data_IF_994832291061
#
_entry.id   IF_994832291061
#
_cell.length_a   1.000
_cell.length_b   1.000
_cell.length_c   1.000
_cell.angle_alpha   90.00
_cell.angle_beta   90.00
_cell.angle_gamma   90.00
#
_symmetry.space_group_name_H-M   'P 1'
#
loop_
_entity.id
_entity.type
_entity.pdbx_description
1 polymer ?
#
# COMPACT_ATOMS: atom_id res chain seq x y z
N UNK A 1 10.96 -22.82 42.63
CA UNK A 1 9.67 -23.23 42.84
C UNK A 1 9.08 -22.43 42.12
N UNK A 2 8.14 -22.77 40.82
CA UNK A 2 7.47 -22.01 39.52
C UNK A 2 8.46 -21.59 38.94
N UNK A 3 8.92 -22.02 37.67
CA UNK A 3 8.01 -22.45 36.42
C UNK A 3 7.03 -21.49 35.51
N UNK A 4 8.05 -21.29 34.67
CA UNK A 4 7.26 -20.55 33.37
C UNK A 4 7.11 -21.22 32.29
N UNK A 5 5.03 -21.44 32.03
CA UNK A 5 4.69 -22.11 31.39
C UNK A 5 4.02 -20.98 30.37
N UNK A 6 4.55 -20.91 29.63
CA UNK A 6 3.69 -19.78 28.13
C UNK A 6 3.62 -20.98 26.71
N UNK A 7 2.74 -21.50 27.18
CA UNK A 7 1.86 -22.19 25.58
C UNK A 7 1.06 -20.98 25.10
N UNK A 8 2.23 -21.11 23.94
CA UNK A 8 1.11 -20.37 22.67
C UNK A 8 0.12 -21.46 21.73
N UNK A 9 -0.87 -21.77 22.31
CA UNK A 9 -2.32 -21.35 21.33
C UNK A 9 -3.68 -20.79 21.67
N UNK A 10 -4.63 -20.72 20.89
CA UNK A 10 -5.81 -20.43 20.35
C UNK A 10 -6.75 -19.94 20.28
N UNK A 11 -7.19 -19.15 19.41
CA UNK A 11 -8.63 -18.14 18.69
C UNK A 11 -9.50 -18.07 19.42
N UNK A 12 -10.80 -17.17 19.40
CA UNK A 12 -11.76 -17.16 19.03
C UNK A 12 -13.06 -17.37 20.65
N UNK A 13 -13.61 -16.16 21.04
CA UNK A 13 -14.99 -16.44 21.30
C UNK A 13 -15.64 -15.05 21.70
N UNK A 14 -17.10 -14.99 20.93
CA UNK A 14 -18.06 -13.86 21.18
C UNK A 14 -18.25 -12.81 22.69
N UNK A 15 -18.69 -11.06 22.10
CA UNK A 15 -19.22 -10.30 23.31
C UNK A 15 -19.89 -11.09 24.37
N UNK A 16 -20.76 -9.95 24.70
CA UNK A 16 -21.07 -8.27 24.22
C UNK A 16 -21.20 -7.50 26.21
N UNK A 17 -21.09 -6.29 25.72
CA UNK A 17 -21.49 -4.84 26.45
C UNK A 17 -21.19 -4.77 27.87
N UNK A 18 -20.30 -3.83 28.56
CA UNK A 18 -21.42 -2.30 28.99
C UNK A 18 -20.52 -1.70 29.45
N UNK A 19 -20.56 -0.57 29.36
CA UNK A 19 -19.99 1.33 29.74
C UNK A 19 -21.21 1.47 31.01
N UNK A 20 -20.56 2.01 31.85
CA UNK A 20 -20.31 3.44 31.81
C UNK A 20 -19.09 4.39 33.09
N UNK A 21 -19.13 5.07 32.60
CA UNK A 21 -19.08 6.24 33.59
C UNK A 21 -17.71 6.83 34.11
N UNK A 22 -17.41 8.06 34.11
CA UNK A 22 -16.95 9.09 34.74
C UNK A 22 -15.70 9.29 35.62
N UNK A 23 -14.60 10.39 35.71
CA UNK A 23 -15.18 11.48 36.87
C UNK A 23 -13.86 12.39 35.99
N UNK A 24 -14.39 13.54 36.16
CA UNK A 24 -13.35 15.36 36.06
C UNK A 24 -12.25 15.82 36.89
N UNK A 25 -11.88 16.60 36.80
CA UNK A 25 -11.40 18.02 37.03
C UNK A 25 -10.59 19.23 36.05
N UNK A 26 -11.00 20.12 36.12
CA UNK A 26 -10.73 21.85 36.52
C UNK A 26 -9.65 21.57 36.37
N UNK A 27 -8.82 23.23 36.02
CA UNK A 27 -9.57 24.63 35.56
C UNK A 27 -8.05 25.13 35.10
N UNK A 28 -8.59 26.43 34.44
CA UNK A 28 -7.75 27.69 34.51
C UNK A 28 -7.21 28.06 33.30
N UNK A 29 -7.88 29.49 32.78
CA UNK A 29 -7.34 29.82 31.70
C UNK A 29 -6.56 31.27 31.87
N UNK A 30 -5.68 31.87 30.75
CA UNK A 30 -4.85 32.96 30.14
C UNK A 30 -5.23 33.40 28.86
N UNK A 31 -5.32 34.48 28.61
CA UNK A 31 -5.40 35.30 27.31
C UNK A 31 -3.85 35.48 27.00
N UNK A 32 -4.04 35.71 25.44
CA UNK A 32 -2.90 36.63 24.84
C UNK A 32 -2.74 35.79 23.23
N UNK A 33 -3.36 37.13 22.19
CA UNK A 33 -2.79 37.45 21.22
C UNK A 33 -2.97 36.89 19.61
N UNK A 34 -3.86 37.31 18.96
CA UNK A 34 -3.85 37.00 16.96
C UNK A 34 -2.66 36.84 16.67
N UNK A 35 -2.30 36.01 15.68
CA UNK A 35 -1.98 36.35 14.44
C UNK A 35 -2.83 35.47 13.34
N UNK A 36 -3.42 36.29 12.50
CA UNK A 36 -3.75 35.32 11.34
C UNK A 36 -3.44 34.86 10.39
N UNK A 37 -3.72 33.47 9.95
CA UNK A 37 -3.26 33.11 8.29
C UNK A 37 -5.10 32.43 7.82
N UNK A 38 -5.50 32.57 6.97
CA UNK A 38 -6.68 32.23 6.54
C UNK A 38 -6.28 31.02 5.54
N UNK A 39 -6.50 29.74 5.54
CA UNK A 39 -6.73 28.90 4.67
C UNK A 39 -8.27 28.03 4.79
N UNK A 40 -9.33 28.62 4.18
CA UNK A 40 -10.33 27.69 4.48
C UNK A 40 -10.74 26.38 3.44
N UNK A 41 -11.47 25.32 3.69
CA UNK A 41 -11.14 24.29 3.55
C UNK A 41 -12.28 24.34 2.23
N UNK A 42 -11.80 23.52 1.26
CA UNK A 42 -13.08 23.61 -0.17
C UNK A 42 -13.40 22.56 0.25
N UNK A 43 -15.15 23.21 0.77
CA UNK A 43 -16.36 22.22 0.30
C UNK A 43 -16.24 20.92 -0.59
N UNK A 44 -16.36 19.94 -0.67
CA UNK A 44 -16.70 18.79 -1.46
C UNK A 44 -18.13 18.95 -1.56
N UNK A 45 -18.79 19.81 -2.44
CA UNK A 45 -20.42 19.36 -2.53
C UNK A 45 -20.45 18.23 -3.23
N UNK A 46 -21.45 17.11 -2.59
CA UNK A 46 -21.93 15.93 -3.15
C UNK A 46 -23.33 16.28 -3.45
N UNK A 47 -23.08 16.25 -5.03
CA UNK A 47 -24.47 16.11 -6.00
C UNK A 47 -25.30 14.74 -5.66
N UNK A 48 -25.95 15.06 -4.56
CA UNK A 48 -27.26 13.84 -4.75
C UNK A 48 -28.01 13.78 -5.98
N UNK A 49 -27.78 13.05 -7.00
CA UNK A 49 -28.95 13.16 -8.02
C UNK A 49 -30.21 12.76 -7.93
N UNK A 50 -31.37 13.31 -7.37
CA UNK A 50 -32.52 13.28 -7.70
C UNK A 50 -33.24 12.78 -8.57
N UNK A 51 -33.69 11.84 -8.84
CA UNK A 51 -34.65 10.80 -9.70
C UNK A 51 -35.86 11.77 -10.16
N UNK A 52 -36.01 12.62 -11.08
CA UNK A 52 -37.35 13.03 -11.64
C UNK A 52 -38.01 12.18 -12.87
N UNK A 53 -38.60 11.40 -12.29
CA UNK A 53 -39.34 10.82 -13.26
C UNK A 53 -40.37 11.87 -13.94
N UNK A 54 -40.18 11.59 -15.49
CA UNK A 54 -40.84 11.98 -16.65
C UNK A 54 -41.84 11.54 -17.47
N UNK A 55 -43.18 12.39 -17.28
CA UNK A 55 -44.22 11.45 -17.94
C UNK A 55 -44.11 11.73 -19.38
N UNK A 56 -44.60 10.99 -20.53
CA UNK A 56 -43.90 11.31 -21.92
C UNK A 56 -45.03 11.77 -22.53
N UNK A 57 -45.46 13.27 -22.85
CA UNK A 57 -46.20 13.64 -24.43
C UNK A 57 -45.77 13.23 -25.61
N UNK A 58 -46.77 12.62 -26.43
CA UNK A 58 -46.16 11.75 -27.02
C UNK A 58 -45.41 12.08 -28.85
N UNK A 59 -44.92 11.89 -29.69
CA UNK A 59 -45.88 11.23 -30.63
C UNK A 59 -44.44 10.39 -31.07
N UNK A 60 -45.12 8.81 -30.95
CA UNK A 60 -44.50 7.69 -32.07
C UNK A 60 -42.83 7.35 -32.33
N UNK A 61 -42.37 6.98 -31.93
CA UNK A 61 -42.09 5.85 -32.32
C UNK A 61 -40.59 5.15 -31.40
N UNK A 62 -40.48 4.00 -30.69
CA UNK A 62 -39.17 3.37 -30.29
C UNK A 62 -38.96 3.77 -29.02
N UNK A 63 -40.32 3.73 -27.65
CA UNK A 63 -39.37 3.47 -26.37
C UNK A 63 -38.98 2.32 -26.00
N UNK A 64 -37.79 2.63 -26.23
CA UNK A 64 -36.49 1.18 -25.60
C UNK A 64 -36.10 1.62 -24.32
N UNK A 65 -36.14 1.24 -23.09
CA UNK A 65 -35.84 1.20 -21.81
C UNK A 65 -34.22 1.90 -21.56
N UNK A 66 -33.89 2.88 -21.31
CA UNK A 66 -32.41 4.04 -21.32
C UNK A 66 -32.15 2.90 -19.63
N UNK A 67 -32.02 1.91 -19.74
CA UNK A 67 -32.00 1.11 -18.26
C UNK A 67 -30.44 0.28 -17.92
N UNK A 68 -29.48 0.36 -19.40
CA UNK A 68 -28.47 -0.42 -19.54
C UNK A 68 -27.57 0.58 -19.82
N UNK A 69 -27.24 1.84 -19.77
CA UNK A 69 -25.53 2.43 -19.75
C UNK A 69 -24.60 1.64 -18.92
N UNK A 70 -23.87 0.72 -19.21
CA UNK A 70 -22.61 -0.20 -18.15
C UNK A 70 -21.55 0.77 -18.38
N UNK A 71 -21.33 1.79 -17.50
CA UNK A 71 -20.60 2.66 -17.40
C UNK A 71 -19.07 1.84 -17.32
N UNK A 72 -18.59 0.74 -17.25
CA UNK A 72 -17.74 -0.11 -16.56
C UNK A 72 -16.92 -0.27 -17.72
N UNK A 73 -17.00 0.04 -18.72
CA UNK A 73 -16.28 -0.34 -20.64
C UNK A 73 -15.87 0.68 -21.34
N UNK A 74 -15.77 1.80 -20.73
CA UNK A 74 -15.79 3.88 -21.12
C UNK A 74 -14.88 3.99 -21.03
N UNK A 75 -14.09 4.10 -22.32
CA UNK A 75 -12.74 4.84 -22.40
C UNK A 75 -13.40 6.10 -22.85
N UNK A 76 -13.21 7.03 -22.13
CA UNK A 76 -13.18 8.43 -21.86
C UNK A 76 -12.58 9.33 -22.72
N UNK A 77 -12.79 10.32 -23.57
CA UNK A 77 -12.19 11.24 -24.34
C UNK A 77 -12.26 12.42 -24.28
N UNK A 78 -11.63 13.30 -23.59
CA UNK A 78 -11.90 14.83 -23.51
C UNK A 78 -11.29 15.55 -24.58
N UNK A 79 -12.31 16.82 -25.51
CA UNK A 79 -11.76 17.25 -26.25
C UNK A 79 -12.19 18.56 -25.90
N UNK A 80 -10.96 19.89 -25.98
CA UNK A 80 -11.21 21.20 -25.80
C UNK A 80 -11.39 21.56 -24.30
N UNK A 81 -10.00 21.92 -23.94
CA UNK A 81 -10.08 23.05 -22.98
C UNK A 81 -10.05 24.68 -23.63
N UNK A 82 -11.02 25.33 -23.07
CA UNK A 82 -11.12 26.73 -23.14
C UNK A 82 -9.86 27.52 -22.06
N UNK A 83 -9.06 28.43 -23.29
CA UNK A 83 -8.10 28.97 -22.12
C UNK A 83 -8.59 30.10 -21.33
N UNK A 84 -9.44 29.76 -20.35
CA UNK A 84 -9.73 30.47 -19.00
C UNK A 84 -10.26 29.68 -17.63
N UNK A 85 -9.69 29.61 -16.73
CA UNK A 85 -9.62 28.76 -15.57
C UNK A 85 -10.77 27.98 -15.00
N UNK A 86 -12.34 28.53 -15.51
CA UNK A 86 -13.52 27.30 -15.45
C UNK A 86 -13.36 26.63 -16.17
N UNK A 87 -13.34 25.11 -15.81
CA UNK A 87 -13.35 24.18 -16.40
C UNK A 87 -14.56 23.27 -16.87
N UNK A 88 -15.73 23.67 -17.56
CA UNK A 88 -16.53 23.07 -17.77
C UNK A 88 -16.54 22.19 -19.33
N UNK A 89 -16.67 21.15 -19.17
CA UNK A 89 -16.68 20.13 -20.53
C UNK A 89 -17.66 20.26 -21.28
N UNK A 90 -17.53 20.99 -22.97
CA UNK A 90 -17.77 21.86 -23.44
C UNK A 90 -18.79 19.91 -24.59
N UNK A 91 -17.85 18.95 -24.85
CA UNK A 91 -17.78 17.39 -25.05
C UNK A 91 -17.17 16.77 -24.47
N UNK A 92 -18.40 15.56 -24.78
CA UNK A 92 -17.53 14.19 -23.93
C UNK A 92 -17.81 13.05 -24.93
N UNK A 93 -16.95 12.18 -24.87
CA UNK A 93 -16.89 11.25 -25.49
C UNK A 93 -16.77 10.00 -24.93
N UNK A 94 -17.85 9.06 -25.08
CA UNK A 94 -17.33 8.04 -24.34
C UNK A 94 -17.44 6.53 -25.31
N UNK A 95 -16.85 6.03 -25.62
CA UNK A 95 -16.51 4.85 -26.30
C UNK A 95 -15.82 3.54 -25.38
N UNK A 96 -16.09 2.40 -26.67
CA UNK A 96 -16.11 1.26 -25.97
C UNK A 96 -14.21 0.90 -25.69
N UNK A 97 -14.06 0.11 -24.63
CA UNK A 97 -12.70 -0.23 -24.07
C UNK A 97 -12.16 -0.93 -25.26
N UNK A 98 -13.00 -2.08 -26.12
CA UNK A 98 -12.31 -2.56 -27.53
C UNK A 98 -12.33 -1.31 -28.88
N UNK A 99 -12.44 -0.44 -28.30
CA UNK A 99 -13.01 0.76 -29.25
C UNK A 99 -11.08 0.97 -30.41
N UNK A 100 -11.91 1.14 -31.84
CA UNK A 100 -10.46 1.43 -32.72
C UNK A 100 -9.17 0.62 -32.96
N UNK A 101 -8.94 1.02 -33.86
CA UNK A 101 -7.32 0.26 -34.10
C UNK A 101 -6.20 0.01 -33.69
N UNK A 102 -5.69 -1.17 -33.22
CA UNK A 102 -4.48 -1.25 -33.12
C UNK A 102 -3.11 -0.28 -33.82
N UNK A 103 -2.51 0.45 -33.37
CA UNK A 103 -1.41 1.40 -33.78
C UNK A 103 0.05 0.56 -33.41
N UNK A 104 0.60 -0.19 -33.89
CA UNK A 104 1.87 -0.62 -33.70
C UNK A 104 2.85 0.79 -33.34
N UNK A 105 3.44 0.88 -32.13
CA UNK A 105 4.59 1.93 -31.92
C UNK A 105 5.92 1.57 -32.36
N UNK A 106 6.52 1.94 -33.38
CA UNK A 106 7.54 2.20 -34.18
C UNK A 106 8.77 2.41 -33.72
N UNK A 107 8.66 3.09 -33.00
CA UNK A 107 9.81 3.93 -32.55
C UNK A 107 10.27 3.58 -31.37
N UNK A 108 10.28 2.24 -30.78
CA UNK A 108 10.51 1.60 -29.27
C UNK A 108 11.80 0.32 -29.90
N UNK A 109 12.56 0.77 -30.02
CA UNK A 109 13.63 -1.00 -29.42
C UNK A 109 13.21 -2.20 -29.45
N UNK A 110 12.86 -3.31 -30.38
CA UNK A 110 12.21 -4.65 -30.29
C UNK A 110 12.16 -5.16 -28.61
N UNK A 111 13.71 -5.40 -27.79
CA UNK A 111 14.12 -5.62 -26.94
C UNK A 111 12.87 -4.89 -25.73
N UNK A 112 12.41 -3.43 -26.03
CA UNK A 112 11.97 -2.37 -24.81
C UNK A 112 10.24 -2.63 -25.25
N UNK A 113 10.00 -3.65 -26.14
CA UNK A 113 8.66 -3.48 -26.36
C UNK A 113 7.59 -4.78 -25.93
N UNK A 114 6.47 -4.17 -25.21
CA UNK A 114 6.05 -4.93 -23.89
C UNK A 114 5.34 -6.00 -25.21
N UNK A 115 5.11 -7.44 -25.13
CA UNK A 115 4.58 -7.97 -26.07
C UNK A 115 2.82 -8.07 -25.23
N UNK A 116 2.11 -7.11 -24.98
CA UNK A 116 0.82 -7.23 -24.61
C UNK A 116 -0.19 -6.84 -25.98
N UNK A 117 -0.58 -8.13 -26.02
CA UNK A 117 -1.97 -7.91 -26.94
C UNK A 117 -2.76 -7.00 -26.82
N UNK A 118 -3.64 -6.64 -28.35
CA UNK A 118 -4.20 -5.77 -27.97
C UNK A 118 -6.02 -6.04 -27.87
N UNK A 119 -6.54 -5.09 -27.03
CA UNK A 119 -8.23 -5.33 -26.74
C UNK A 119 -8.68 -5.06 -27.94
N UNK A 120 -8.26 -4.17 -28.91
CA UNK A 120 -8.68 -3.16 -29.55
C UNK A 120 -9.23 -3.97 -30.91
N UNK A 121 -10.37 -4.10 -31.21
CA UNK A 121 -11.39 -5.34 -32.32
C UNK A 121 -11.69 -4.08 -33.37
N UNK A 122 -11.66 -2.70 -33.41
CA UNK A 122 -11.86 -1.59 -33.95
C UNK A 122 -14.09 -1.87 -33.94
N UNK A 123 -14.33 -2.07 -32.56
CA UNK A 123 -15.34 -1.57 -31.83
C UNK A 123 -16.11 -0.14 -32.31
N UNK A 124 -17.35 -0.10 -32.69
CA UNK A 124 -17.99 1.15 -32.99
C UNK A 124 -18.73 1.68 -31.94
N UNK A 125 -18.89 1.24 -31.03
CA UNK A 125 -19.79 1.64 -30.08
C UNK A 125 -18.98 2.87 -29.40
N UNK A 126 -20.03 4.18 -29.58
CA UNK A 126 -19.53 5.13 -28.90
C UNK A 126 -20.75 6.07 -28.29
N UNK A 127 -20.77 7.11 -27.92
CA UNK A 127 -21.95 8.01 -27.58
C UNK A 127 -21.12 9.53 -27.58
N UNK A 128 -21.67 10.38 -28.22
CA UNK A 128 -20.71 11.48 -27.87
C UNK A 128 -21.60 12.60 -27.81
N UNK A 129 -21.55 13.57 -25.94
CA UNK A 129 -22.13 14.18 -25.30
C UNK A 129 -21.60 15.43 -25.99
N UNK A 130 -22.75 16.68 -25.91
CA UNK A 130 -22.03 18.38 -25.84
C UNK A 130 -23.20 18.88 -24.77
N UNK A 131 -22.30 19.66 -24.08
CA UNK A 131 -23.05 20.85 -23.48
C UNK A 131 -23.08 21.80 -23.89
N UNK A 132 -24.47 22.55 -23.72
CA UNK A 132 -25.66 23.28 -24.09
C UNK A 132 -25.05 24.76 -23.30
N UNK A 133 -24.52 26.07 -23.44
CA UNK A 133 -24.07 26.64 -21.96
C UNK A 133 -25.23 27.72 -22.22
N UNK A 134 -26.18 27.55 -23.70
CA UNK A 134 -27.54 28.47 -23.34
C UNK A 134 -28.53 27.78 -22.35
N UNK A 135 -28.72 26.67 -23.03
CA UNK A 135 -29.69 26.41 -22.20
C UNK A 135 -29.60 25.18 -21.02
N UNK A 136 -28.34 25.11 -20.61
CA UNK A 136 -27.61 24.65 -19.44
C UNK A 136 -27.77 23.07 -19.22
N UNK A 137 -28.13 22.74 -20.46
CA UNK A 137 -28.32 21.06 -20.91
C UNK A 137 -27.23 20.24 -21.26
N UNK A 138 -27.17 19.14 -21.33
CA UNK A 138 -26.53 18.27 -22.40
C UNK A 138 -27.04 17.28 -23.05
N UNK A 139 -26.78 17.50 -24.14
CA UNK A 139 -27.40 16.63 -25.22
C UNK A 139 -26.54 15.41 -25.94
N UNK A 140 -27.05 14.36 -26.45
CA UNK A 140 -26.29 13.60 -27.36
C UNK A 140 -26.20 13.87 -28.57
N UNK A 141 -25.09 14.36 -29.27
CA UNK A 141 -24.34 14.55 -30.39
C UNK A 141 -24.79 13.49 -31.89
N UNK A 142 -24.16 11.91 -30.81
CA UNK A 142 -23.93 10.99 -31.91
C UNK A 142 -24.14 9.86 -31.26
N UNK A 143 -24.71 8.57 -31.49
CA UNK A 143 -24.80 7.95 -31.03
C UNK A 143 -24.61 6.27 -32.00
N UNK A 144 -23.42 5.66 -31.77
CA UNK A 144 -23.42 3.98 -32.19
C UNK A 144 -23.38 3.41 -31.59
N UNK A 145 -24.22 2.40 -31.69
CA UNK A 145 -24.93 1.01 -30.86
C UNK A 145 -24.20 -0.63 -31.49
N UNK A 146 -23.25 -0.31 -32.26
CA UNK A 146 -23.01 -1.60 -32.98
C UNK A 146 -21.70 -1.93 -32.02
N UNK A 147 -21.75 -3.30 -31.81
CA UNK A 147 -20.86 -4.00 -31.15
C UNK A 147 -20.23 -5.76 -31.96
N UNK A 148 -18.70 -5.04 -31.97
CA UNK A 148 -18.28 -6.82 -32.89
C UNK A 148 -17.66 -7.68 -31.76
N UNK A 149 -17.90 -7.76 -30.65
CA UNK A 149 -17.05 -8.43 -29.74
C UNK A 149 -18.11 -8.62 -28.44
N UNK A 150 -17.93 -10.21 -27.78
CA UNK A 150 -18.49 -10.44 -27.07
C UNK A 150 -19.36 -9.61 -25.71
N UNK A 151 -20.58 -9.30 -25.01
CA UNK A 151 -20.17 -8.14 -24.28
C UNK A 151 -20.40 -9.06 -22.65
N UNK A 152 -19.33 -9.35 -22.02
CA UNK A 152 -19.01 -9.71 -20.72
C UNK A 152 -19.89 -8.49 -19.51
N UNK A 153 -20.82 -9.53 -18.99
CA UNK A 153 -21.76 -8.75 -18.01
C UNK A 153 -20.85 -8.27 -16.90
N UNK A 154 -20.06 -9.39 -16.47
CA UNK A 154 -19.54 -9.49 -14.80
C UNK A 154 -18.25 -8.04 -15.14
N UNK A 155 -17.95 -7.95 -15.98
CA UNK A 155 -16.86 -6.45 -16.23
C UNK A 155 -17.27 -5.44 -15.46
N UNK A 156 -18.76 -5.18 -15.13
CA UNK A 156 -19.48 -4.66 -14.28
C UNK A 156 -18.66 -4.07 -13.14
N UNK A 157 -18.29 -5.69 -13.02
CA UNK A 157 -17.44 -5.51 -11.10
C UNK A 157 -15.93 -4.88 -11.20
N UNK A 158 -15.63 -4.92 -12.24
CA UNK A 158 -14.29 -4.02 -12.26
C UNK A 158 -14.19 -2.67 -13.17
N UNK A 159 -15.73 -2.26 -12.43
CA UNK A 159 -15.98 -0.36 -13.30
C UNK A 159 -14.86 0.23 -12.10
N UNK A 160 -14.09 1.32 -12.25
CA UNK A 160 -13.82 2.08 -10.86
C UNK A 160 -14.52 2.63 -10.21
N UNK A 161 -16.32 2.88 -10.08
CA UNK A 161 -17.23 2.93 -9.03
C UNK A 161 -16.86 1.69 -7.65
N UNK A 162 -16.88 0.22 -8.45
CA UNK A 162 -16.78 -0.52 -7.82
C UNK A 162 -15.33 -1.29 -6.94
N UNK A 163 -14.26 -0.50 -8.03
CA UNK A 163 -12.88 -0.90 -7.38
C UNK A 163 -12.51 0.36 -6.28
N UNK A 164 -13.43 1.35 -6.04
CA UNK A 164 -13.07 2.15 -5.04
C UNK A 164 -13.17 1.79 -3.37
N UNK A 165 -12.38 1.85 -2.54
CA UNK A 165 -12.60 1.19 -0.82
C UNK A 165 -13.83 2.37 -0.26
N UNK A 166 -14.00 1.84 0.45
CA UNK A 166 -14.98 3.17 1.34
C UNK A 166 -14.10 2.91 2.27
N UNK A 167 -14.50 4.21 3.56
CA UNK A 167 -13.89 4.94 4.76
C UNK A 167 -13.32 3.48 5.48
N UNK A 168 -14.47 2.53 5.70
CA UNK A 168 -14.37 1.09 6.45
C UNK A 168 -13.25 0.43 6.36
N UNK A 169 -13.15 0.21 5.02
CA UNK A 169 -11.77 -0.94 4.38
C UNK A 169 -10.97 -0.26 4.11
N UNK A 170 -11.00 1.39 4.33
CA UNK A 170 -9.76 2.32 4.48
C UNK A 170 -9.11 2.61 5.69
N UNK A 171 -9.91 2.67 6.45
CA UNK A 171 -9.66 2.33 7.93
C UNK A 171 -8.79 0.95 8.48
N UNK A 172 -9.50 -0.50 8.04
CA UNK A 172 -8.56 -1.31 8.15
C UNK A 172 -7.43 -1.95 7.15
N UNK A 173 -6.82 -1.33 5.89
CA UNK A 173 -6.37 -0.97 5.33
C UNK A 173 -5.07 -0.05 6.18
N UNK A 174 -5.21 0.93 6.60
CA UNK A 174 -4.61 1.88 7.76
C UNK A 174 -4.03 0.93 8.78
N UNK A 175 -4.68 0.47 9.67
CA UNK A 175 -4.75 -0.27 10.87
C UNK A 175 -3.73 -1.60 10.39
N UNK A 176 -3.82 -2.38 9.38
CA UNK A 176 -2.54 -3.48 9.45
C UNK A 176 -1.31 -2.82 8.35
N UNK A 177 -1.23 -1.68 8.14
CA UNK A 177 -0.06 -1.06 7.96
C UNK A 177 0.46 -0.27 8.77
N UNK A 178 -0.29 0.20 9.90
CA UNK A 178 0.64 0.80 10.79
C UNK A 178 1.23 -0.14 12.14
N UNK A 179 0.20 -1.37 12.27
CA UNK A 179 0.62 -2.34 13.43
C UNK A 179 1.21 -3.55 12.79
N UNK A 180 0.94 -3.76 11.38
CA UNK A 180 0.67 -5.03 11.71
C UNK A 180 2.04 -5.27 9.93
N UNK A 181 2.87 -4.37 9.71
CA UNK A 181 3.62 -4.29 9.00
C UNK A 181 3.17 -5.27 7.79
N UNK A 182 2.14 -5.17 7.19
CA UNK A 182 1.66 -6.70 5.89
C UNK A 182 1.49 -5.85 4.70
N UNK A 183 1.54 -6.94 3.72
CA UNK A 183 1.83 -6.63 1.95
C UNK A 183 0.50 -6.56 1.90
N UNK A 184 0.38 -6.98 0.86
CA UNK A 184 -1.06 -6.52 -0.11
C UNK A 184 -1.50 -7.53 0.23
N UNK A 185 -1.02 -8.73 -0.58
CA UNK A 185 -1.38 -10.06 -0.64
C UNK A 185 -1.78 -10.21 1.11
N UNK A 186 -1.46 -10.06 2.21
CA UNK A 186 -2.26 -10.53 3.71
C UNK A 186 -3.15 -9.57 3.76
N UNK A 187 -3.41 -8.16 3.48
CA UNK A 187 -4.20 -7.53 3.38
C UNK A 187 -5.53 -7.76 2.97
N UNK A 188 -5.24 -8.34 1.77
CA UNK A 188 -6.30 -9.15 0.59
C UNK A 188 -6.48 -10.23 1.29
N UNK A 189 -5.87 -11.35 2.22
CA UNK A 189 -6.82 -12.61 2.84
C UNK A 189 -7.22 -11.98 4.51
N UNK A 190 -6.94 -10.77 4.54
CA UNK A 190 -7.48 -10.10 5.88
C UNK A 190 -8.59 -9.47 5.30
N UNK A 191 -8.99 -9.05 4.70
CA UNK A 191 -9.96 -7.96 4.26
C UNK A 191 -11.11 -9.03 3.66
N UNK A 192 -10.84 -9.68 2.92
CA UNK A 192 -11.40 -10.54 1.95
C UNK A 192 -12.75 -11.76 2.70
N UNK A 193 -12.32 -11.52 3.89
CA UNK A 193 -13.06 -12.49 4.69
C UNK A 193 -14.48 -11.27 5.25
N UNK A 194 -13.53 -10.07 5.85
CA UNK A 194 -14.39 -9.04 6.73
C UNK A 194 -15.85 -8.58 5.68
N UNK A 195 -15.77 -8.35 4.54
CA UNK A 195 -15.92 -7.69 2.84
C UNK A 195 -16.36 -8.71 1.68
N UNK A 196 -17.14 -8.95 1.78
CA UNK A 196 -17.30 -10.54 1.08
C UNK A 196 -17.20 -10.40 -0.33
N UNK A 197 -18.22 -9.03 -0.54
CA UNK A 197 -18.45 -8.51 -1.51
C UNK A 197 -17.78 -7.93 -2.36
N UNK A 198 -16.75 -6.94 -1.84
CA UNK A 198 -15.27 -5.85 -2.21
C UNK A 198 -14.80 -6.81 -2.99
N UNK A 199 -13.97 -6.66 -4.49
CA UNK A 199 -13.40 -6.83 -5.53
C UNK A 199 -11.95 -6.30 -4.92
N UNK A 200 -11.02 -7.05 -4.19
CA UNK A 200 -9.63 -6.59 -4.06
C UNK A 200 -8.41 -6.90 -4.66
N UNK A 201 -8.05 -6.02 -5.73
CA UNK A 201 -7.22 -6.46 -6.67
C UNK A 201 -6.14 -5.71 -5.87
N UNK A 202 -4.70 -6.67 -6.07
CA UNK A 202 -3.83 -6.25 -5.37
C UNK A 202 -2.73 -5.04 -6.35
N UNK A 203 -3.46 -4.45 -7.04
CA UNK A 203 -2.83 -3.30 -7.79
C UNK A 203 -3.68 -2.08 -6.58
N UNK A 204 -5.20 -1.92 -7.01
CA UNK A 204 -5.92 -1.16 -5.60
C UNK A 204 -5.63 -1.36 -4.29
N UNK A 205 -5.24 -2.43 -3.70
CA UNK A 205 -4.61 -2.33 -2.93
C UNK A 205 -3.47 -1.66 -2.65
N UNK A 206 -2.37 -2.05 -3.51
CA UNK A 206 -0.82 -1.50 -3.23
C UNK A 206 -1.35 0.65 -3.70
N UNK A 207 -2.37 0.83 -4.58
CA UNK A 207 -2.44 2.03 -4.34
C UNK A 207 -3.02 3.07 -3.31
N UNK A 208 -3.62 2.06 -2.46
CA UNK A 208 -4.40 2.23 -1.24
C UNK A 208 -3.30 2.47 0.05
N UNK A 209 -2.79 1.51 -0.34
CA UNK A 209 -1.33 1.37 1.12
C UNK A 209 -0.11 2.33 0.71
N UNK A 210 0.20 2.88 -0.73
CA UNK A 210 0.78 4.11 -0.71
C UNK A 210 0.11 4.99 -0.76
N UNK A 211 -1.41 5.80 -0.91
CA UNK A 211 -1.84 6.61 -0.34
C UNK A 211 -1.88 6.80 0.78
N UNK A 212 -1.91 5.70 1.45
CA UNK A 212 -2.30 6.01 3.15
C UNK A 212 -0.74 6.15 3.92
N UNK A 213 0.60 5.20 3.19
CA UNK A 213 1.40 5.32 3.36
C UNK A 213 2.35 7.34 3.19
N UNK A 214 2.09 7.66 2.39
CA UNK A 214 1.87 8.96 1.85
C UNK A 214 1.47 9.75 3.18
N UNK A 215 0.19 10.19 3.26
CA UNK A 215 -0.91 11.08 3.88
C UNK A 215 -0.49 10.73 5.66
N UNK A 216 -0.26 9.55 6.29
CA UNK A 216 0.55 9.21 7.57
C UNK A 216 2.06 9.25 7.44
N UNK A 217 2.62 9.57 6.56
CA UNK A 217 3.88 10.11 6.60
C UNK A 217 4.58 8.55 6.95
N UNK A 218 3.99 7.55 6.85
CA UNK A 218 4.80 6.15 7.03
C UNK A 218 6.15 6.50 6.40
N UNK A 219 7.28 6.99 6.75
CA UNK A 219 8.69 7.16 6.19
C UNK A 219 9.65 5.92 6.19
N UNK A 220 10.05 5.77 5.66
CA UNK A 220 10.96 4.10 6.10
C UNK A 220 10.85 2.73 5.38
N UNK A 221 11.65 2.15 5.15
CA UNK A 221 11.55 0.88 4.38
C UNK A 221 11.97 0.16 6.34
N UNK A 222 10.71 -1.13 6.33
CA UNK A 222 11.59 -2.21 7.22
C UNK A 222 13.00 -2.04 8.07
N UNK A 223 13.81 -2.32 7.08
CA UNK A 223 14.86 -2.19 7.47
C UNK A 223 15.61 -0.74 7.90
N UNK A 224 14.86 0.60 7.61
CA UNK A 224 15.64 1.69 8.42
C UNK A 224 14.62 1.88 10.03
N UNK A 225 13.54 1.04 9.66
CA UNK A 225 13.08 1.92 11.28
C UNK A 225 13.47 0.46 11.74
N UNK A 226 14.18 -0.74 11.85
CA UNK A 226 15.12 -1.32 12.46
C UNK A 226 16.45 -0.73 13.07
N UNK A 227 16.64 -0.09 12.04
CA UNK A 227 18.35 1.03 12.27
C UNK A 227 18.13 1.72 12.99
N UNK A 228 16.54 2.21 12.97
CA UNK A 228 16.23 3.66 13.55
C UNK A 228 16.06 3.20 15.21
N UNK A 229 15.73 1.99 15.64
CA UNK A 229 15.02 1.32 16.44
C UNK A 229 16.47 1.09 17.44
N UNK A 230 17.46 0.12 16.81
CA UNK A 230 18.71 -0.13 17.36
C UNK A 230 19.72 0.80 18.03
N UNK A 231 19.65 2.18 17.21
CA UNK A 231 20.16 2.98 17.26
C UNK A 231 19.50 3.58 18.81
N UNK A 232 18.45 3.82 18.28
CA UNK A 232 17.78 4.28 19.52
C UNK A 232 18.25 3.62 21.19
N UNK A 233 18.34 2.09 20.87
CA UNK A 233 18.41 1.51 22.03
C UNK A 233 20.36 1.47 22.13
N UNK A 234 20.91 1.49 21.69
CA UNK A 234 22.11 1.92 21.70
C UNK A 234 22.83 3.35 22.64
N UNK A 235 21.47 4.75 22.00
CA UNK A 235 21.52 5.70 22.75
C UNK A 235 21.53 5.12 24.29
N UNK A 236 20.20 4.54 24.76
CA UNK A 236 19.79 4.28 26.31
C UNK A 236 20.60 3.37 27.19
N UNK A 237 21.57 2.37 26.19
CA UNK A 237 22.57 1.34 26.15
C UNK A 237 23.62 1.30 25.38
N UNK A 238 24.87 2.32 26.04
CA UNK A 238 26.33 2.53 25.46
C UNK A 238 26.71 1.04 25.19
N UNK A 239 26.46 0.33 25.87
CA UNK A 239 27.33 -0.75 25.70
C UNK A 239 27.11 -1.64 24.71
N UNK A 240 25.40 -1.62 24.13
CA UNK A 240 25.37 -1.76 23.05
C UNK A 240 25.89 -1.86 21.61
N UNK A 241 26.23 -2.66 20.57
CA UNK A 241 27.33 -2.70 19.47
C UNK A 241 25.89 -2.33 17.90
N UNK A 242 25.82 -1.69 17.60
CA UNK A 242 25.17 -1.72 16.60
C UNK A 242 26.36 -0.91 15.09
N UNK A 243 25.77 -1.43 13.84
CA UNK A 243 26.97 -1.28 13.06
C UNK A 243 26.31 -1.27 11.47
N UNK A 244 25.80 -0.42 11.23
CA UNK A 244 25.30 -0.15 9.51
C UNK A 244 26.70 -0.81 8.61
N UNK A 245 25.70 -1.34 7.71
CA UNK A 245 26.60 -1.34 6.39
C UNK A 245 25.73 -0.06 5.37
N UNK A 246 26.89 0.47 4.98
CA UNK A 246 26.07 1.41 3.36
C UNK A 246 26.89 1.25 2.43
N UNK A 247 26.34 0.31 1.59
CA UNK A 247 26.97 0.06 -0.26
C UNK A 247 27.06 1.42 -0.74
N UNK A 248 28.78 1.63 -1.38
CA UNK A 248 29.40 2.79 -1.26
C UNK A 248 28.70 3.30 -2.91
N UNK A 249 28.32 2.43 -3.49
CA UNK A 249 27.69 3.06 -5.10
C UNK A 249 26.34 3.58 -4.78
N UNK A 250 25.79 2.65 -4.52
CA UNK A 250 24.22 2.60 -4.19
C UNK A 250 23.49 3.61 -3.25
N UNK A 251 24.53 4.12 -2.39
CA UNK A 251 23.94 4.78 -0.51
C UNK A 251 23.12 4.43 -0.37
N UNK A 252 22.96 2.97 0.02
CA UNK A 252 21.79 2.52 0.57
C UNK A 252 22.38 1.35 1.48
N UNK A 253 21.13 1.06 2.24
CA UNK A 253 21.49 0.25 4.16
C UNK A 253 21.52 -1.39 3.09
N UNK A 254 22.92 -2.19 3.35
CA UNK A 254 23.65 -3.24 2.48
C UNK A 254 23.64 -4.15 3.66
N UNK A 255 23.57 -3.67 5.03
CA UNK A 255 23.77 -4.47 6.45
C UNK A 255 23.43 -3.98 7.79
N UNK A 256 23.11 -4.93 8.50
CA UNK A 256 22.89 -3.82 9.98
C UNK A 256 23.86 -5.44 11.14
N UNK A 257 24.50 -5.06 11.35
CA UNK A 257 25.40 -5.80 12.68
C UNK A 257 24.77 -5.01 13.94
N UNK A 258 24.46 -6.06 15.47
CA UNK A 258 24.48 -5.50 16.14
C UNK A 258 24.81 -7.01 17.07
N UNK A 259 24.81 -6.43 18.64
CA UNK A 259 25.24 -7.39 19.68
C UNK A 259 24.80 -6.23 20.89
N UNK A 260 23.98 -6.75 21.84
CA UNK A 260 23.31 -5.64 23.19
C UNK A 260 24.00 -6.35 23.87
N UNK A 261 24.09 -5.60 24.88
CA UNK A 261 25.72 -5.23 25.96
C UNK A 261 25.46 -6.77 26.87
N UNK A 262 23.97 -7.71 27.02
CA UNK A 262 23.99 -8.77 27.76
C UNK A 262 24.66 -9.89 26.37
N UNK A 263 25.26 -9.67 25.18
CA UNK A 263 25.41 -10.34 24.16
C UNK A 263 26.82 -10.35 23.96
N UNK A 264 27.37 -9.53 24.34
CA UNK A 264 28.80 -8.54 24.52
C UNK A 264 29.60 -9.44 26.14
N UNK A 265 28.47 -9.30 26.97
CA UNK A 265 29.29 -9.93 27.71
C UNK A 265 28.56 -11.67 27.61
N UNK A 266 27.79 -12.08 27.28
CA UNK A 266 27.93 -13.86 26.56
C UNK A 266 29.27 -14.15 26.05
N UNK A 267 29.45 -13.28 24.96
CA UNK A 267 30.32 -13.62 24.38
C UNK A 267 32.19 -13.85 24.97
N UNK A 268 32.06 -12.35 25.98
CA UNK A 268 33.33 -12.68 26.77
C UNK A 268 33.74 -13.82 27.66
N UNK A 269 32.42 -14.82 27.85
CA UNK A 269 32.78 -15.31 28.61
C UNK A 269 32.21 -17.17 27.78
N UNK A 270 31.50 -17.36 26.87
CA UNK A 270 31.76 -18.66 25.78
C UNK A 270 31.96 -18.72 24.44
N UNK A 271 32.95 -17.54 24.17
CA UNK A 271 33.31 -17.71 22.75
C UNK A 271 34.27 -18.84 22.19
N UNK A 272 34.51 -19.65 23.04
CA UNK A 272 35.49 -21.12 23.10
C UNK A 272 34.53 -21.60 22.23
N UNK A 273 33.50 -21.54 22.33
CA UNK A 273 32.55 -22.57 20.75
C UNK A 273 31.81 -21.77 20.40
N UNK A 274 31.97 -21.13 19.42
CA UNK A 274 31.12 -20.71 18.57
C UNK A 274 29.74 -21.24 16.94
N UNK A 275 28.72 -21.42 16.86
CA UNK A 275 28.07 -22.10 15.87
C UNK A 275 27.37 -20.46 14.92
N UNK A 276 27.81 -20.84 14.29
CA UNK A 276 27.74 -19.64 13.02
C UNK A 276 26.46 -20.16 12.09
N UNK A 277 25.24 -19.77 12.00
CA UNK A 277 24.07 -20.25 11.47
C UNK A 277 23.68 -19.35 10.65
N UNK A 278 23.56 -19.20 9.18
CA UNK A 278 22.77 -18.34 8.28
C UNK A 278 21.67 -18.47 7.44
N UNK A 279 20.44 -18.36 8.09
CA UNK A 279 19.21 -18.81 7.76
C UNK A 279 18.77 -17.99 6.68
N UNK A 280 18.87 -18.76 5.63
CA UNK A 280 18.79 -18.89 3.97
C UNK A 280 17.20 -17.94 3.61
N UNK A 281 17.80 -17.16 2.86
CA UNK A 281 16.88 -16.20 2.14
C UNK A 281 15.33 -16.18 2.30
N UNK A 282 14.87 -16.56 3.14
CA UNK A 282 13.26 -16.89 3.04
C UNK A 282 12.06 -15.84 3.95
N UNK A 283 12.40 -15.17 4.43
CA UNK A 283 12.12 -13.75 4.50
C UNK A 283 11.60 -12.35 3.21
N UNK A 284 10.53 -11.59 3.25
CA UNK A 284 10.20 -11.08 2.09
C UNK A 284 11.22 -10.51 1.24
N UNK A 285 12.56 -10.52 1.86
CA UNK A 285 13.41 -9.15 1.24
C UNK A 285 14.40 -10.20 0.48
N UNK A 286 14.33 -11.62 0.89
CA UNK A 286 15.11 -12.68 0.69
C UNK A 286 16.65 -11.92 1.10
N UNK A 287 16.91 -11.30 2.13
CA UNK A 287 18.03 -11.15 2.88
C UNK A 287 18.18 -12.11 3.90
N UNK A 288 19.85 -12.53 3.77
CA UNK A 288 19.95 -13.46 4.75
C UNK A 288 20.08 -12.63 6.16
N UNK A 289 19.74 -13.42 7.21
CA UNK A 289 19.65 -13.60 8.70
C UNK A 289 21.01 -14.27 8.85
N UNK A 290 22.22 -13.59 9.56
CA UNK A 290 23.57 -14.34 10.23
C UNK A 290 23.44 -14.09 11.78
N UNK A 291 23.72 -15.64 12.31
CA UNK A 291 23.68 -15.33 13.31
C UNK A 291 24.58 -16.10 14.31
N UNK A 292 25.28 -15.90 15.42
CA UNK A 292 25.94 -16.05 16.12
C UNK A 292 25.92 -17.03 17.25
N UNK A 293 25.66 -18.02 17.77
CA UNK A 293 25.25 -19.07 18.72
C UNK A 293 26.05 -19.24 19.40
N UNK A 294 26.76 -19.29 20.94
CA UNK A 294 27.20 -19.59 21.74
C UNK A 294 26.72 -20.67 22.60
N UNK A 295 27.85 -21.32 23.19
CA UNK A 295 27.12 -22.48 24.45
C UNK A 295 28.11 -21.98 25.58
N UNK A 296 26.76 -22.39 26.24
CA UNK A 296 27.17 -22.08 28.04
C UNK A 296 27.62 -23.20 28.33
N UNK A 297 28.09 -23.03 29.68
CA UNK A 297 28.68 -24.21 30.75
C UNK A 297 27.77 -25.34 30.86
N UNK A 298 26.31 -25.10 30.68
CA UNK A 298 25.11 -25.74 30.50
C UNK A 298 24.83 -27.11 29.37
N UNK A 299 25.27 -26.61 28.68
CA UNK A 299 25.31 -26.87 26.91
C UNK A 299 24.31 -26.15 26.42
N UNK A 300 23.82 -24.65 26.78
CA UNK A 300 22.62 -24.23 26.13
C UNK A 300 23.08 -23.07 25.13
N UNK A 301 22.60 -23.11 24.24
CA UNK A 301 22.58 -22.40 23.03
C UNK A 301 21.95 -20.74 23.34
N UNK A 302 23.31 -19.79 23.22
CA UNK A 302 22.88 -18.36 23.32
C UNK A 302 22.95 -17.62 21.90
N UNK A 303 22.30 -16.72 22.07
CA UNK A 303 22.78 -16.10 20.76
C UNK A 303 23.83 -14.49 21.17
N UNK A 304 24.84 -14.77 20.41
CA UNK A 304 25.88 -13.92 20.81
C UNK A 304 25.91 -13.05 20.32
N UNK A 305 25.99 -13.04 18.84
CA UNK A 305 25.59 -11.76 18.22
C UNK A 305 24.82 -12.06 16.19
N UNK A 306 24.17 -10.86 15.81
CA UNK A 306 23.27 -11.42 14.79
C UNK A 306 23.77 -10.05 13.38
N UNK A 307 23.51 -10.22 12.46
CA UNK A 307 24.01 -9.56 11.18
C UNK A 307 22.68 -9.93 10.30
N UNK A 308 21.97 -8.76 9.65
CA UNK A 308 21.11 -9.05 8.40
C UNK A 308 22.22 -8.14 7.54
N UNK A 309 21.84 -9.27 6.45
CA UNK A 309 23.12 -8.55 5.03
C UNK A 309 21.92 -8.50 3.57
N UNK A 310 22.72 -7.84 2.95
CA UNK A 310 21.98 -7.96 1.42
C UNK A 310 22.11 -8.92 0.53
N UNK A 311 23.18 -10.05 1.52
CA UNK A 311 23.73 -10.99 -0.38
C UNK A 311 24.51 -11.76 0.59
N UNK A 312 25.01 -13.05 0.28
CA UNK A 312 25.52 -14.18 0.75
C UNK A 312 27.20 -14.06 0.85
N UNK A 313 27.65 -12.78 -0.46
CA UNK A 313 28.78 -12.63 -0.38
C UNK A 313 30.06 -13.42 0.35
N UNK A 314 31.15 -13.45 0.18
CA UNK A 314 32.76 -13.50 0.87
C UNK A 314 32.69 -12.33 1.89
N UNK A 315 32.74 -11.25 1.13
CA UNK A 315 33.28 -9.80 1.19
C UNK A 315 31.97 -9.06 2.65
N UNK A 316 31.19 -9.59 2.41
CA UNK A 316 29.56 -9.30 3.31
C UNK A 316 30.41 -10.44 4.76
N UNK A 317 30.39 -11.40 4.39
CA UNK A 317 30.64 -12.11 5.52
C UNK A 317 32.03 -12.09 6.41
N UNK A 318 32.95 -11.28 5.72
CA UNK A 318 34.36 -11.11 6.45
C UNK A 318 34.05 -9.75 7.16
N UNK A 319 32.99 -8.92 6.82
CA UNK A 319 32.73 -7.97 7.08
C UNK A 319 31.71 -8.17 8.50
N UNK A 320 30.89 -9.24 8.95
CA UNK A 320 30.18 -9.40 9.79
C UNK A 320 31.48 -9.92 10.94
N UNK A 321 32.18 -10.67 10.64
CA UNK A 321 33.18 -10.95 10.98
C UNK A 321 34.05 -9.96 11.89
N UNK A 322 34.30 -9.24 10.82
CA UNK A 322 35.32 -7.99 11.21
C UNK A 322 34.61 -7.11 12.38
N UNK A 323 32.86 -6.87 12.35
CA UNK A 323 32.20 -6.73 13.62
C UNK A 323 32.15 -7.25 14.63
N UNK A 324 32.18 -8.72 14.80
CA UNK A 324 32.26 -9.47 15.92
C UNK A 324 33.98 -9.22 16.53
N UNK A 325 34.90 -9.01 15.90
CA UNK A 325 36.50 -9.13 16.21
C UNK A 325 36.29 -7.81 16.73
N UNK A 326 35.71 -6.68 16.56
CA UNK A 326 36.06 -5.13 16.74
C UNK A 326 35.12 -4.73 18.13
N UNK A 327 33.98 -5.68 17.90
CA UNK A 327 32.98 -5.56 19.35
C UNK A 327 33.75 -5.84 20.57
N UNK A 328 34.02 -7.51 20.49
CA UNK A 328 34.63 -8.01 21.42
C UNK A 328 36.24 -8.37 21.89
N UNK A 329 37.10 -7.96 21.03
CA UNK A 329 38.61 -8.26 20.94
C UNK A 329 39.02 -9.66 21.18
N UNK A 330 37.59 -10.26 20.59
CA UNK A 330 38.44 -12.19 20.51
C UNK A 330 38.37 -12.28 19.08
N UNK A 331 39.09 -13.03 18.56
CA UNK A 331 39.06 -13.76 17.21
C UNK A 331 38.41 -14.98 17.58
N UNK A 332 37.03 -14.80 16.47
CA UNK A 332 35.62 -16.47 16.56
C UNK A 332 36.69 -17.08 16.38
#
# INVERSE_FOLDING_TARGET
MFEDNIVFDKFMEYGPNENPMEYELVGAASEGEEIEDRDEPVESVHLEDELVEYEPVGTSQSSRNFENIDESKLKYHRSQLTASGDRMAKKRTYACENAGKYKPNKTRPLEHQRFRGSKKTDCKWHVNLSHSEINNSVHITFIDLEYNHVINVDNARFATAFRKFDESIMSEIERTIVFGHCDAYMIRNLLQPLFPNQLFLIQDLSNAIQKIKREKQVVGSDASHLLKLLLQQQKEDPVMFVQPLINADSNRLSGIFWMTSSQIMLWSRYYDVVLHDNTSRTNKYNFPLSLFILVDNDGKSRLGAQAFLSDETQESYEWVLQQTLDTTNTEP
#
